data_IF_863919332271
#
_entry.id   IF_863919332271
#
_cell.length_a   1.000
_cell.length_b   1.000
_cell.length_c   1.000
_cell.angle_alpha   90.00
_cell.angle_beta   90.00
_cell.angle_gamma   90.00
#
_symmetry.space_group_name_H-M   'P 1'
#
loop_
_entity.id
_entity.type
_entity.pdbx_description
1 polymer ?
#
# COMPACT_ATOMS: atom_id res chain seq x y z
N UNK A 1 -16.82 -38.11 18.18
CA UNK A 1 -17.37 -37.49 18.41
C UNK A 1 -17.07 -36.52 19.33
N UNK A 2 -16.44 -35.52 18.75
CA UNK A 2 -15.64 -34.59 19.26
C UNK A 2 -16.37 -33.40 18.96
N UNK A 3 -17.84 -32.95 19.84
CA UNK A 3 -18.20 -31.37 19.10
C UNK A 3 -17.58 -30.32 18.75
N UNK A 4 -17.56 -29.91 17.79
CA UNK A 4 -17.19 -28.27 16.98
C UNK A 4 -17.44 -27.77 18.03
N UNK A 5 -16.88 -26.92 18.83
CA UNK A 5 -17.47 -25.34 19.46
C UNK A 5 -16.59 -24.32 18.59
N UNK A 6 -18.23 -23.77 17.67
CA UNK A 6 -18.27 -22.82 17.04
C UNK A 6 -17.93 -21.34 18.19
N UNK A 7 -16.75 -20.83 17.59
CA UNK A 7 -16.38 -19.50 18.55
C UNK A 7 -17.55 -18.60 18.06
N UNK A 8 -17.97 -17.52 19.37
CA UNK A 8 -19.45 -16.77 19.10
C UNK A 8 -18.85 -15.59 18.47
N UNK A 9 -19.57 -15.34 17.47
CA UNK A 9 -19.35 -14.08 16.43
C UNK A 9 -18.89 -12.99 17.44
N UNK A 10 -17.57 -12.31 16.66
CA UNK A 10 -16.96 -10.73 17.36
C UNK A 10 -18.39 -9.94 16.44
N UNK A 11 -19.48 -9.17 17.41
CA UNK A 11 -19.77 -8.38 16.84
C UNK A 11 -19.58 -7.18 17.86
N UNK A 12 -17.99 -6.50 17.24
CA UNK A 12 -17.80 -5.15 18.26
C UNK A 12 -18.36 -4.32 17.00
N UNK A 13 -19.20 -3.91 16.96
CA UNK A 13 -19.92 -2.67 16.14
C UNK A 13 -19.08 -1.68 16.56
N UNK A 14 -17.45 -1.75 16.32
CA UNK A 14 -17.46 -0.33 16.34
C UNK A 14 -17.37 0.76 15.54
N UNK A 15 -18.62 1.84 15.86
CA UNK A 15 -18.93 2.69 14.56
C UNK A 15 -17.34 3.27 14.29
N UNK A 16 -17.07 3.19 13.13
CA UNK A 16 -15.84 3.78 12.55
C UNK A 16 -16.36 5.48 12.16
N UNK A 17 -15.34 5.91 13.55
CA UNK A 17 -16.32 7.33 12.72
C UNK A 17 -14.97 7.57 11.78
N UNK A 18 -15.03 7.94 10.78
CA UNK A 18 -14.66 8.75 9.65
C UNK A 18 -13.59 9.36 10.27
N UNK A 19 -11.95 9.61 9.47
CA UNK A 19 -10.69 10.10 10.40
C UNK A 19 -11.28 12.10 10.36
N UNK A 20 -11.40 12.70 11.25
CA UNK A 20 -11.76 14.11 11.00
C UNK A 20 -10.81 14.63 10.06
N UNK A 21 -11.05 15.42 9.05
CA UNK A 21 -10.14 16.26 8.79
C UNK A 21 -9.48 17.39 9.15
N UNK A 22 -8.19 17.44 8.79
CA UNK A 22 -7.27 18.39 9.08
C UNK A 22 -8.01 19.87 9.58
N UNK A 23 -7.71 20.62 10.80
CA UNK A 23 -8.61 21.42 11.09
C UNK A 23 -7.50 22.93 10.89
N UNK A 24 -6.12 22.83 10.32
CA UNK A 24 -5.42 23.94 9.85
C UNK A 24 -6.26 24.53 8.20
N UNK A 25 -5.69 25.01 7.89
CA UNK A 25 -6.09 26.07 7.00
C UNK A 25 -4.88 24.76 5.61
N UNK A 26 -5.88 24.63 4.93
CA UNK A 26 -4.86 24.09 3.66
C UNK A 26 -4.12 25.29 2.94
N UNK A 27 -2.47 24.69 2.51
CA UNK A 27 -1.82 25.44 1.77
C UNK A 27 -3.06 26.44 0.67
N UNK A 28 -3.19 27.61 0.64
CA UNK A 28 -3.81 28.46 -0.52
C UNK A 28 -2.45 28.18 -1.72
N UNK A 29 -3.06 27.72 -2.73
CA UNK A 29 -2.94 27.12 -3.77
C UNK A 29 -3.22 28.93 -5.12
N UNK A 30 -2.37 29.55 -5.71
CA UNK A 30 -2.50 30.06 -6.51
C UNK A 30 -2.04 29.62 -7.96
N UNK A 31 -2.99 30.57 -9.29
CA UNK A 31 -2.63 30.32 -10.55
C UNK A 31 -1.15 30.52 -10.47
N UNK A 32 -0.32 29.78 -11.08
CA UNK A 32 1.69 30.12 -11.34
C UNK A 32 2.21 29.81 -10.15
N UNK A 33 1.91 28.76 -9.36
CA UNK A 33 2.74 28.27 -8.46
C UNK A 33 3.58 27.11 -8.75
N UNK A 34 4.36 26.98 -8.23
CA UNK A 34 5.19 25.68 -9.11
C UNK A 34 5.15 24.57 -7.55
N UNK A 35 4.58 24.23 -7.65
CA UNK A 35 4.44 22.70 -6.56
C UNK A 35 5.02 21.34 -7.27
N UNK A 36 5.74 21.34 -8.13
CA UNK A 36 6.07 20.14 -8.74
C UNK A 36 6.97 20.12 -9.67
N UNK A 37 7.76 19.10 -9.81
CA UNK A 37 9.02 19.36 -10.54
C UNK A 37 8.84 18.30 -12.05
N UNK A 38 8.96 18.63 -13.14
CA UNK A 38 9.21 17.42 -14.26
C UNK A 38 10.39 17.11 -14.35
N UNK A 39 10.23 15.43 -14.22
CA UNK A 39 11.40 14.84 -14.79
C UNK A 39 11.41 14.06 -15.52
N UNK A 40 12.55 13.89 -16.49
CA UNK A 40 12.14 13.02 -17.99
C UNK A 40 13.15 11.77 -17.65
N UNK A 41 12.22 10.30 -17.52
CA UNK A 41 12.99 9.14 -16.65
C UNK A 41 12.74 8.44 -18.01
N UNK A 42 14.40 7.49 -18.45
CA UNK A 42 14.21 6.24 -19.54
C UNK A 42 13.49 5.66 -18.31
N UNK A 43 12.18 4.99 -19.11
CA UNK A 43 11.46 3.27 -18.99
C UNK A 43 11.57 2.78 -20.08
N UNK A 44 11.00 1.69 -20.13
CA UNK A 44 10.88 0.20 -20.67
C UNK A 44 9.53 -0.35 -20.32
N UNK A 45 8.90 -0.94 -21.37
CA UNK A 45 7.50 -1.21 -21.87
C UNK A 45 7.68 -2.56 -22.35
N UNK A 46 7.88 -3.86 -21.55
CA UNK A 46 7.75 -4.47 -22.04
C UNK A 46 7.15 -5.34 -22.10
N UNK A 47 6.43 -6.52 -23.17
CA UNK A 47 5.22 -7.66 -23.43
C UNK A 47 5.33 -8.01 -22.02
N UNK A 48 3.97 -8.20 -21.05
CA UNK A 48 3.97 -8.96 -20.07
C UNK A 48 3.91 -10.83 -20.85
N UNK A 49 4.80 -11.57 -20.15
CA UNK A 49 4.67 -12.96 -20.09
C UNK A 49 4.26 -13.90 -18.93
N UNK A 50 3.16 -14.25 -18.81
CA UNK A 50 2.92 -15.32 -17.52
C UNK A 50 3.52 -16.58 -17.82
N UNK A 51 4.16 -17.06 -16.53
CA UNK A 51 4.64 -18.00 -16.17
C UNK A 51 4.57 -18.26 -14.95
N UNK A 52 4.09 -20.43 -14.83
CA UNK A 52 4.38 -20.90 -13.40
C UNK A 52 5.24 -20.28 -12.47
N UNK A 53 6.26 -19.84 -12.99
CA UNK A 53 7.14 -20.50 -11.87
C UNK A 53 8.61 -19.19 -12.36
N UNK A 54 9.30 -18.04 -11.48
CA UNK A 54 10.16 -17.52 -11.90
C UNK A 54 11.50 -17.88 -10.98
N UNK A 55 12.86 -17.70 -11.73
CA UNK A 55 13.62 -18.12 -11.53
C UNK A 55 13.97 -17.55 -9.61
N UNK A 56 14.46 -17.96 -8.88
CA UNK A 56 15.12 -18.14 -7.58
C UNK A 56 16.07 -16.68 -7.46
N UNK A 57 15.97 -16.17 -6.46
CA UNK A 57 17.42 -14.98 -6.31
C UNK A 57 17.93 -15.11 -4.79
N UNK A 58 18.97 -14.55 -4.59
CA UNK A 58 19.49 -14.37 -3.17
C UNK A 58 18.83 -13.67 -2.11
N UNK A 59 17.82 -12.28 -3.17
CA UNK A 59 17.18 -11.54 -2.27
C UNK A 59 15.98 -12.32 -2.09
N UNK A 60 14.98 -12.93 -2.64
CA UNK A 60 14.11 -14.07 -2.63
C UNK A 60 13.10 -12.41 -2.75
N UNK A 61 12.20 -13.16 -1.60
CA UNK A 61 11.03 -12.40 -0.95
C UNK A 61 10.81 -11.14 -0.44
N UNK A 62 12.26 -10.62 -0.30
CA UNK A 62 12.86 -9.94 1.24
C UNK A 62 12.68 -8.81 0.81
N UNK A 63 11.11 -7.78 1.29
CA UNK A 63 11.41 -6.14 0.98
C UNK A 63 10.59 -5.98 2.12
N UNK A 64 10.51 -4.58 2.14
CA UNK A 64 10.20 -3.33 3.55
C UNK A 64 11.31 -3.53 4.56
N UNK A 65 12.44 -3.37 4.04
CA UNK A 65 13.60 -2.95 4.87
C UNK A 65 13.95 -4.31 5.88
N UNK A 66 13.83 -5.53 4.92
CA UNK A 66 14.29 -6.85 5.33
C UNK A 66 16.07 -7.00 5.87
N UNK A 67 16.54 -6.00 4.97
CA UNK A 67 17.98 -5.83 5.42
C UNK A 67 18.21 -5.18 6.74
N UNK A 68 17.58 -4.94 7.41
CA UNK A 68 17.44 -4.41 9.05
C UNK A 68 18.46 -2.71 8.53
N UNK A 69 18.05 -2.69 9.93
CA UNK A 69 19.67 -1.30 9.92
C UNK A 69 20.59 -1.55 10.50
#
# INVERSE_FOLDING_TARGET
MTKETTPPAETTTTTREPPSLPTSPLPKLKEGDRIAQLIVERIYTPEVTVVEELEESVRGAGGFGSTGV
#
